data_IF_884214517111
#
_entry.id   IF_884214517111
#
_cell.length_a   1.000
_cell.length_b   1.000
_cell.length_c   1.000
_cell.angle_alpha   90.00
_cell.angle_beta   90.00
_cell.angle_gamma   90.00
#
_symmetry.space_group_name_H-M   'P 1'
#
loop_
_entity.id
_entity.type
_entity.pdbx_description
1 polymer ?
#
# COMPACT_ATOMS: atom_id res chain seq x y z
N UNK A 1 15.70 1.31 -5.18
CA UNK A 1 14.67 1.12 -5.96
C UNK A 1 13.29 2.16 -5.91
N UNK A 2 13.53 2.97 -6.31
CA UNK A 2 12.17 4.26 -6.22
C UNK A 2 11.18 3.36 -6.87
N UNK A 3 9.70 3.77 -6.22
CA UNK A 3 8.63 3.27 -7.22
C UNK A 3 7.83 4.28 -7.34
N UNK A 4 7.48 4.61 -8.42
CA UNK A 4 7.05 5.80 -9.01
C UNK A 4 5.50 5.57 -9.13
N UNK A 5 4.43 6.57 -8.53
CA UNK A 5 3.01 6.34 -8.39
C UNK A 5 2.51 7.31 -9.26
N UNK A 6 1.41 7.11 -10.09
CA UNK A 6 0.71 8.94 -10.39
C UNK A 6 -0.18 9.08 -9.73
N UNK A 7 -0.34 8.47 -8.52
CA UNK A 7 -1.11 9.17 -7.24
C UNK A 7 -1.64 8.28 -6.29
N UNK A 8 -2.03 9.03 -4.89
CA UNK A 8 -2.00 8.29 -4.02
C UNK A 8 -2.67 6.43 -3.91
N UNK A 9 -3.52 6.30 -4.65
CA UNK A 9 -4.52 5.15 -5.07
C UNK A 9 -3.45 3.99 -5.59
N UNK A 10 -2.59 4.35 -6.94
CA UNK A 10 -1.67 3.60 -7.06
C UNK A 10 -0.73 3.29 -6.15
N UNK A 11 -0.18 3.86 -5.34
CA UNK A 11 0.92 4.09 -4.27
C UNK A 11 0.19 2.84 -2.97
N UNK A 12 -0.91 3.29 -2.69
CA UNK A 12 -1.60 2.59 -1.97
C UNK A 12 -1.70 0.73 -2.34
N UNK A 13 -1.96 0.70 -3.70
CA UNK A 13 -2.29 -0.19 -4.29
C UNK A 13 -0.95 -1.22 -4.28
N UNK A 14 0.27 -0.13 -5.08
CA UNK A 14 1.50 -1.16 -4.84
C UNK A 14 1.77 -1.38 -3.85
N UNK A 15 1.79 -0.90 -2.76
CA UNK A 15 1.97 -1.46 -1.47
C UNK A 15 1.48 -2.74 -1.04
N UNK A 16 0.19 -2.97 -1.16
CA UNK A 16 -0.75 -3.92 -1.08
C UNK A 16 -0.21 -5.06 -2.21
N UNK A 17 -0.24 -4.66 -3.41
CA UNK A 17 0.30 -5.45 -3.73
C UNK A 17 1.70 -6.35 -3.63
N UNK A 18 2.57 -5.62 -3.47
CA UNK A 18 3.72 -6.27 -3.06
C UNK A 18 3.99 -7.16 -2.30
N UNK A 19 3.02 -6.92 -0.73
CA UNK A 19 2.86 -7.63 0.03
C UNK A 19 1.63 -8.88 -0.31
N UNK A 20 0.61 -9.14 -1.14
CA UNK A 20 -0.27 -9.86 -1.47
C UNK A 20 1.06 -10.70 -1.78
N UNK A 21 1.87 -10.65 -3.03
CA UNK A 21 2.69 -11.39 -3.47
C UNK A 21 3.65 -12.32 -2.78
N UNK A 22 4.35 -11.20 -1.58
CA UNK A 22 5.10 -12.25 -0.49
C UNK A 22 4.18 -13.21 0.39
N UNK A 23 2.94 -12.90 0.20
CA UNK A 23 2.15 -14.23 1.29
C UNK A 23 1.33 -14.87 0.01
N UNK A 24 1.79 -15.06 -1.17
CA UNK A 24 1.08 -15.86 -2.29
C UNK A 24 -0.30 -15.45 -2.69
N UNK A 25 -0.69 -14.43 -2.43
CA UNK A 25 -2.53 -13.92 -2.44
C UNK A 25 -2.55 -12.73 -3.54
N UNK A 26 -4.13 -13.20 -4.02
CA UNK A 26 -4.05 -12.78 -5.49
C UNK A 26 -3.69 -10.85 -5.43
N UNK A 27 -3.74 -10.92 -6.72
CA UNK A 27 -3.58 -9.20 -6.42
C UNK A 27 -5.31 -8.14 -5.93
N UNK A 28 -4.59 -7.04 -5.49
CA UNK A 28 -5.45 -6.28 -4.47
C UNK A 28 -6.11 -5.78 -5.59
N UNK A 29 -8.01 -5.75 -5.23
CA UNK A 29 -8.80 -5.29 -5.71
C UNK A 29 -9.53 -4.24 -4.81
N UNK A 30 -10.38 -2.75 -5.24
CA UNK A 30 -11.06 -2.36 -4.80
C UNK A 30 -12.39 -2.52 -4.75
N UNK A 31 -13.26 -2.51 -3.87
CA UNK A 31 -14.53 -2.38 -3.64
C UNK A 31 -15.42 -1.71 -2.18
N UNK A 32 -16.08 -0.91 -2.88
CA UNK A 32 -16.30 0.11 -1.95
C UNK A 32 -15.51 1.10 -1.20
N UNK A 33 -14.90 1.09 -1.57
CA UNK A 33 -13.48 2.19 -1.07
C UNK A 33 -12.29 1.34 -0.44
N UNK A 34 -12.54 -0.11 -0.33
CA UNK A 34 -11.55 -0.74 0.86
C UNK A 34 -11.07 -1.71 -0.09
N UNK A 35 -9.25 -1.94 0.27
CA UNK A 35 -9.12 -2.78 -1.00
C UNK A 35 -8.98 -4.48 0.06
N UNK A 36 -9.48 -5.43 -0.85
CA UNK A 36 -9.50 -6.85 -0.64
C UNK A 36 -8.59 -7.87 -1.77
N UNK A 37 -8.24 -8.74 -1.21
CA UNK A 37 -7.65 -9.62 -1.53
C UNK A 37 -8.04 -11.13 -1.34
N UNK A 38 -7.52 -11.79 -2.46
CA UNK A 38 -7.78 -13.31 -2.98
C UNK A 38 -6.98 -14.20 -1.67
N UNK A 39 -6.66 -14.29 -0.71
CA UNK A 39 -5.64 -15.87 0.27
C UNK A 39 -6.29 -17.09 -0.32
N UNK A 40 -5.26 -18.13 -0.66
CA UNK A 40 -5.22 -19.87 -1.04
C UNK A 40 -7.01 -20.15 -1.02
N UNK A 41 -8.04 -19.82 0.25
CA UNK A 41 -8.95 -20.25 0.41
C UNK A 41 -10.00 -19.20 1.49
N UNK A 42 -9.49 -18.15 0.60
CA UNK A 42 -10.79 -17.00 1.00
C UNK A 42 -10.59 -15.75 0.60
N UNK A 43 -11.66 -14.81 1.34
CA UNK A 43 -11.23 -13.42 0.74
C UNK A 43 -10.80 -12.13 2.16
N UNK A 44 -10.09 -11.72 2.13
CA UNK A 44 -9.95 -10.49 2.95
C UNK A 44 -9.30 -8.95 2.82
N UNK A 45 -10.16 -8.09 4.00
CA UNK A 45 -9.38 -6.69 3.60
C UNK A 45 -7.62 -6.61 3.52
N UNK A 46 -7.59 -6.19 2.74
CA UNK A 46 -6.34 -5.10 2.74
C UNK A 46 -5.47 -4.32 3.04
N UNK A 47 -5.96 -3.97 4.57
CA UNK A 47 -5.51 -2.68 4.89
C UNK A 47 -3.87 -2.29 5.09
N UNK A 48 -3.77 -1.13 4.93
CA UNK A 48 -2.21 -0.42 5.28
C UNK A 48 -1.83 -0.80 6.26
N UNK A 49 -2.32 -0.81 7.64
CA UNK A 49 -1.83 -1.33 8.69
C UNK A 49 -1.37 -2.63 8.92
N UNK A 50 -2.26 -3.66 7.90
CA UNK A 50 -1.95 -4.92 7.68
C UNK A 50 -0.88 -5.39 7.06
N UNK A 51 -0.69 -4.62 6.06
CA UNK A 51 0.39 -4.69 4.86
C UNK A 51 1.84 -3.96 5.28
N UNK A 52 1.74 -3.04 6.29
CA UNK A 52 2.68 -1.94 6.52
C UNK A 52 3.26 -2.46 8.44
N UNK A 53 3.83 -2.87 8.75
CA UNK A 53 4.54 -3.41 9.98
C UNK A 53 4.38 -1.83 11.10
N UNK A 54 3.79 -2.29 12.22
CA UNK A 54 3.99 -1.29 13.53
C UNK A 54 4.97 -0.65 13.43
N UNK A 55 4.79 0.89 13.44
CA UNK A 55 6.21 1.78 13.37
C UNK A 55 6.96 1.67 11.81
N UNK A 56 7.02 0.97 10.86
CA UNK A 56 7.13 1.52 9.38
C UNK A 56 6.94 2.58 8.86
N UNK A 57 7.39 3.35 8.08
CA UNK A 57 7.14 3.83 7.07
C UNK A 57 7.95 3.82 5.66
N UNK A 58 7.15 3.49 4.39
CA UNK A 58 7.54 3.70 2.96
C UNK A 58 7.53 4.51 2.52
N UNK A 59 8.39 4.81 2.04
CA UNK A 59 9.00 6.32 1.35
C UNK A 59 8.58 6.09 -0.33
N UNK A 60 7.39 7.22 -0.86
CA UNK A 60 6.61 6.87 -1.84
C UNK A 60 6.92 7.86 -3.09
N UNK A 61 6.90 7.89 -4.12
CA UNK A 61 7.12 8.87 -5.22
C UNK A 61 5.69 9.13 -5.64
N UNK A 62 5.25 9.93 -5.08
CA UNK A 62 4.05 10.94 -6.01
C UNK A 62 4.12 11.45 -6.94
N UNK A 63 4.31 11.66 -8.40
CA UNK A 63 4.66 12.66 -9.07
C UNK A 63 5.84 13.03 -9.08
N UNK A 64 5.93 14.84 -8.55
CA UNK A 64 7.09 14.89 -8.42
C UNK A 64 7.45 15.25 -6.86
N UNK A 65 6.67 14.71 -6.01
CA UNK A 65 6.56 14.42 -4.96
C UNK A 65 7.32 13.51 -3.88
N UNK A 66 8.01 13.26 -2.92
CA UNK A 66 8.95 12.58 -1.88
C UNK A 66 7.65 12.07 -0.59
N UNK A 67 6.88 11.43 -0.63
CA UNK A 67 6.53 11.71 0.57
C UNK A 67 6.47 10.24 1.44
N UNK A 68 6.40 9.97 2.71
CA UNK A 68 6.24 8.80 3.55
C UNK A 68 4.44 8.54 4.10
N UNK A 69 4.56 7.17 3.52
CA UNK A 69 3.32 6.42 3.76
C UNK A 69 3.57 6.05 4.86
N UNK A 70 2.49 6.02 5.91
CA UNK A 70 2.34 5.74 7.16
C UNK A 70 1.58 3.69 7.47
N UNK A 71 1.67 3.23 8.36
CA UNK A 71 0.55 2.11 8.61
C UNK A 71 -0.50 2.65 8.66
N UNK A 72 -1.22 3.52 9.26
CA UNK A 72 -2.11 4.41 9.11
C UNK A 72 -3.03 4.80 8.14
N UNK A 73 -2.26 4.86 7.22
CA UNK A 73 -2.50 5.95 6.21
C UNK A 73 -2.52 6.97 5.66
N UNK A 74 -2.00 7.52 6.73
CA UNK A 74 -1.41 8.75 6.79
C UNK A 74 0.14 9.22 6.01
N UNK A 75 0.35 10.40 5.38
CA UNK A 75 0.92 10.76 4.58
C UNK A 75 1.88 11.80 4.91
N UNK A 76 3.29 12.07 5.16
CA UNK A 76 3.99 12.97 5.33
C UNK A 76 5.10 13.11 4.37
N UNK A 77 5.17 15.04 3.97
CA UNK A 77 6.17 15.32 2.80
C UNK A 77 7.25 14.25 4.16
N UNK A 78 8.54 14.46 2.74
CA UNK A 78 9.80 14.74 3.46
C UNK A 78 10.36 16.42 3.77
N UNK A 79 10.65 16.36 5.05
CA UNK A 79 10.68 17.87 5.44
C UNK A 79 12.64 17.40 5.48
N UNK A 80 12.85 18.83 4.46
CA UNK A 80 14.46 18.97 4.39
C UNK A 80 15.01 19.56 5.95
#
# INVERSE_FOLDING_TARGET
MVLYYPNLGCAIRGVCHAWCQEHGYSDPFCRNGEWWAYPPNGVMPVQIKTVMEKGSQRQVQLDSLTIFLFPDGSLAGEID
#
